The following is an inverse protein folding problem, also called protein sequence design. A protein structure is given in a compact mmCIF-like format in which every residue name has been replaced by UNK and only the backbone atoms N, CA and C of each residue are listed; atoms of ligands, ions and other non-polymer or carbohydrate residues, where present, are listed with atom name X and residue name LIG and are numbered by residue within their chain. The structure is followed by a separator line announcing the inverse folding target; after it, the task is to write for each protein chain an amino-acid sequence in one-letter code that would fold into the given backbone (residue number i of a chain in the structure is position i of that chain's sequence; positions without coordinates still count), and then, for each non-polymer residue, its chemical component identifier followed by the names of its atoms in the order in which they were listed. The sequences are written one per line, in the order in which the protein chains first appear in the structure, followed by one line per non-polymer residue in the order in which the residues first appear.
data_IF_576798879772
#
_entry.id   IF_576798879772
#
_cell.length_a   1.000
_cell.length_b   1.000
_cell.length_c   1.000
_cell.angle_alpha   90.00
_cell.angle_beta   90.00
_cell.angle_gamma   90.00
#
_symmetry.space_group_name_H-M   'P 1'
#
loop_
_entity.id
_entity.type
_entity.pdbx_description
1 polymer ?
#
# COMPACT_ATOMS: atom_id res chain seq x y z
N UNK A 1 -51.76 11.33 -51.33
CA UNK A 1 -51.61 11.80 -49.86
C UNK A 1 -50.64 10.25 -49.53
N UNK A 2 -49.54 11.21 -48.70
CA UNK A 2 -48.49 10.23 -48.33
C UNK A 2 -48.69 10.04 -46.56
N UNK A 3 -48.36 9.13 -45.96
CA UNK A 3 -49.06 8.96 -44.82
C UNK A 3 -47.74 9.46 -43.87
N UNK A 4 -47.78 10.26 -42.84
CA UNK A 4 -47.05 11.41 -42.26
C UNK A 4 -46.02 9.75 -41.29
N UNK A 5 -44.83 10.16 -41.31
CA UNK A 5 -44.39 9.57 -40.21
C UNK A 5 -44.43 9.91 -38.77
N UNK A 6 -44.83 9.21 -37.69
CA UNK A 6 -45.17 10.07 -36.33
C UNK A 6 -43.59 9.95 -36.11
N UNK A 7 -43.44 10.75 -34.25
CA UNK A 7 -42.55 10.98 -34.26
C UNK A 7 -41.30 10.01 -33.58
N UNK A 8 -40.30 9.31 -34.01
CA UNK A 8 -39.47 8.64 -33.29
C UNK A 8 -39.16 8.67 -31.76
N UNK A 9 -39.99 7.89 -31.27
CA UNK A 9 -38.89 7.79 -29.56
C UNK A 9 -37.57 7.64 -29.51
N UNK A 10 -36.88 8.78 -29.22
CA UNK A 10 -35.58 8.04 -28.54
C UNK A 10 -35.54 6.98 -27.26
N UNK A 11 -34.77 5.74 -27.69
CA UNK A 11 -34.43 5.24 -26.87
C UNK A 11 -33.92 5.93 -25.18
N UNK A 12 -34.62 5.29 -23.87
CA UNK A 12 -33.52 5.77 -23.19
C UNK A 12 -32.58 5.58 -23.30
N UNK A 13 -31.17 6.91 -22.75
CA UNK A 13 -30.18 6.46 -22.88
C UNK A 13 -29.53 5.04 -21.26
N UNK A 14 -28.49 4.43 -21.89
CA UNK A 14 -28.33 3.62 -20.86
C UNK A 14 -28.03 4.06 -19.39
N UNK A 15 -28.03 3.30 -18.33
CA UNK A 15 -28.17 4.06 -16.94
C UNK A 15 -26.78 4.04 -17.01
N UNK A 16 -25.90 4.37 -16.28
CA UNK A 16 -24.50 4.47 -15.86
C UNK A 16 -23.90 3.27 -15.43
N UNK A 17 -23.03 2.88 -16.05
CA UNK A 17 -22.70 1.33 -15.25
C UNK A 17 -22.35 1.84 -13.83
N UNK A 18 -22.95 0.84 -12.79
CA UNK A 18 -22.84 1.30 -11.38
C UNK A 18 -20.95 1.03 -11.03
N UNK A 19 -20.25 1.90 -10.76
CA UNK A 19 -18.84 1.33 -10.60
C UNK A 19 -18.56 0.32 -9.42
N UNK A 20 -17.71 -0.91 -9.53
CA UNK A 20 -17.42 -1.87 -8.88
C UNK A 20 -16.97 -1.17 -7.36
N UNK A 21 -15.99 0.03 -7.58
CA UNK A 21 -15.70 0.64 -6.55
C UNK A 21 -15.86 1.96 -6.47
N UNK A 22 -15.76 3.01 -5.44
CA UNK A 22 -15.92 4.15 -4.99
C UNK A 22 -14.73 4.90 -5.92
N UNK A 23 -15.30 5.95 -6.81
CA UNK A 23 -14.27 6.50 -7.40
C UNK A 23 -12.58 6.91 -7.10
N UNK A 24 -12.67 7.00 -5.45
CA UNK A 24 -11.39 7.16 -4.68
C UNK A 24 -10.58 5.95 -4.64
N UNK A 25 -10.96 5.32 -4.97
CA UNK A 25 -10.68 3.17 -4.67
C UNK A 25 -9.80 3.31 -6.15
N UNK A 26 -9.42 1.95 -5.98
CA UNK A 26 -8.98 1.20 -7.29
C UNK A 26 -9.65 -0.15 -7.29
N UNK A 27 -9.37 -0.87 -8.11
CA UNK A 27 -10.18 -1.93 -8.22
C UNK A 27 -9.34 -2.96 -9.10
N UNK A 28 -8.88 -4.10 -7.84
CA UNK A 28 -7.76 -5.10 -7.81
C UNK A 28 -8.97 -6.56 -8.25
N UNK A 29 -9.05 -7.26 -9.46
CA UNK A 29 -9.34 -7.95 -9.57
C UNK A 29 -8.19 -9.17 -10.97
N UNK A 30 -8.09 -10.18 -10.39
CA UNK A 30 -7.35 -10.93 -11.43
C UNK A 30 -6.92 -12.19 -10.50
N UNK A 31 -5.74 -12.97 -10.91
CA UNK A 31 -5.31 -13.96 -10.24
C UNK A 31 -4.21 -14.27 -9.80
N UNK A 32 -4.42 -14.01 -8.33
CA UNK A 32 -3.01 -13.67 -7.31
C UNK A 32 -1.79 -15.58 -7.27
N UNK A 33 -0.76 -15.50 -7.17
CA UNK A 33 -0.08 -16.16 -6.49
C UNK A 33 0.42 -16.23 -5.24
N UNK A 34 -0.18 -17.36 -4.13
CA UNK A 34 -0.16 -17.63 -3.14
C UNK A 34 1.19 -17.59 -2.61
N UNK A 35 2.24 -18.17 -3.88
CA UNK A 35 3.47 -18.47 -3.45
C UNK A 35 4.38 -18.10 -4.77
N UNK A 36 5.66 -16.72 -4.44
CA UNK A 36 6.27 -16.71 -5.53
C UNK A 36 7.78 -16.99 -5.34
N UNK A 37 8.61 -17.15 -6.71
CA UNK A 37 9.96 -17.18 -6.57
C UNK A 37 10.63 -16.06 -6.85
N UNK A 38 10.81 -14.84 -5.77
CA UNK A 38 11.46 -14.11 -5.56
C UNK A 38 13.34 -13.75 -5.65
N UNK A 39 13.52 -14.46 -6.68
CA UNK A 39 15.21 -14.45 -6.58
C UNK A 39 15.71 -12.97 -7.50
N UNK A 40 16.86 -13.04 -5.91
CA UNK A 40 17.37 -11.65 -6.29
C UNK A 40 19.03 -12.18 -6.81
N UNK A 41 19.42 -11.75 -7.83
CA UNK A 41 20.07 -11.81 -8.42
C UNK A 41 21.18 -10.80 -8.14
N UNK A 42 21.34 -9.39 -7.59
CA UNK A 42 22.21 -8.61 -7.40
C UNK A 42 21.81 -7.98 -6.19
N UNK A 43 22.49 -7.83 -5.08
CA UNK A 43 22.56 -7.67 -3.29
C UNK A 43 23.11 -6.26 -3.28
N UNK A 44 22.61 -5.56 -2.31
CA UNK A 44 22.82 -4.57 -2.46
C UNK A 44 24.43 -4.37 -0.69
N UNK A 45 25.59 -4.25 -1.76
CA UNK A 45 26.56 -4.44 -1.28
C UNK A 45 26.98 -4.25 0.41
N UNK A 46 25.81 -3.06 0.80
CA UNK A 46 25.84 -2.07 2.18
C UNK A 46 25.22 -3.16 2.96
N UNK A 47 24.12 -4.11 2.76
CA UNK A 47 23.36 -4.81 3.32
C UNK A 47 23.78 -6.41 3.05
N UNK A 48 24.91 -6.82 2.40
CA UNK A 48 25.15 -7.79 2.53
C UNK A 48 25.64 -8.92 4.32
N UNK A 49 25.51 -7.76 5.14
CA UNK A 49 26.67 -8.04 6.18
C UNK A 49 25.85 -8.62 7.66
N UNK A 50 24.53 -7.78 7.13
CA UNK A 50 23.09 -7.89 8.11
C UNK A 50 22.77 -8.35 7.56
N UNK A 51 22.04 -10.18 8.18
CA UNK A 51 21.46 -11.25 8.21
C UNK A 51 20.08 -10.81 7.53
N UNK A 52 19.53 -12.12 7.22
CA UNK A 52 17.98 -12.09 6.21
C UNK A 52 16.59 -10.99 6.48
N UNK A 53 17.14 -10.11 7.67
CA UNK A 53 15.80 -9.58 7.96
C UNK A 53 15.91 -8.16 6.69
N UNK A 54 17.10 -8.08 6.62
CA UNK A 54 17.11 -6.10 5.84
C UNK A 54 17.80 -6.29 4.46
N UNK A 55 17.88 -7.86 3.84
CA UNK A 55 18.31 -7.76 2.72
C UNK A 55 17.57 -6.91 1.79
N UNK A 56 18.44 -6.09 1.33
CA UNK A 56 17.74 -5.15 0.09
C UNK A 56 18.32 -6.15 -1.05
N UNK A 57 17.45 -5.78 -2.83
CA UNK A 57 18.16 -6.80 -3.63
C UNK A 57 17.92 -5.07 -4.61
N UNK A 58 18.69 -5.07 -5.28
CA UNK A 58 18.89 -3.95 -6.70
C UNK A 58 18.34 -4.67 -7.73
N UNK A 59 18.37 -6.00 -8.15
CA UNK A 59 17.79 -6.76 -8.98
C UNK A 59 17.39 -7.82 -8.98
N UNK A 60 15.84 -8.00 -9.22
CA UNK A 60 15.43 -9.74 -9.08
C UNK A 60 15.57 -10.19 -10.47
N UNK A 61 15.28 -11.28 -10.43
CA UNK A 61 15.71 -12.18 -12.03
C UNK A 61 14.12 -12.30 -12.70
N UNK A 62 13.66 -12.08 -13.76
CA UNK A 62 12.75 -11.64 -14.79
C UNK A 62 12.75 -12.95 -15.40
N UNK A 63 11.38 -13.42 -15.76
CA UNK A 63 9.86 -13.25 -14.80
C UNK A 63 10.12 -13.20 -13.13
N UNK A 64 8.88 -13.25 -11.91
CA UNK A 64 8.93 -13.93 -11.38
C UNK A 64 7.91 -15.24 -11.76
N UNK A 65 8.95 -16.38 -11.02
CA UNK A 65 7.46 -17.82 -11.27
C UNK A 65 6.67 -17.89 -9.95
N UNK A 66 5.49 -18.62 -10.39
CA UNK A 66 4.48 -18.61 -9.59
C UNK A 66 4.74 -20.23 -8.73
N UNK A 67 4.87 -20.66 -7.78
CA UNK A 67 5.08 -22.25 -7.53
C UNK A 67 3.90 -22.62 -6.52
N UNK A 68 2.80 -21.76 -6.61
CA UNK A 68 1.58 -22.25 -6.17
C UNK A 68 1.06 -23.24 -7.11
N UNK A 69 0.40 -24.12 -6.95
CA UNK A 69 -0.03 -25.42 -7.83
C UNK A 69 -1.48 -24.11 -8.11
N UNK A 70 -2.22 -23.74 -7.90
CA UNK A 70 -3.23 -22.74 -8.00
C UNK A 70 -3.01 -21.70 -7.89
N UNK A 71 -3.68 -20.33 -8.42
CA UNK A 71 -3.88 -18.60 -8.32
C UNK A 71 -5.00 -18.86 -7.50
N UNK A 72 -5.32 -18.18 -7.01
CA UNK A 72 -6.77 -17.33 -6.43
C UNK A 72 -6.90 -16.56 -6.79
N UNK A 73 -8.62 -16.28 -7.31
CA UNK A 73 -9.42 -15.08 -7.61
C UNK A 73 -9.44 -14.30 -6.77
N UNK A 74 -9.00 -12.96 -7.17
CA UNK A 74 -9.02 -11.51 -6.09
C UNK A 74 -10.07 -11.18 -6.67
N UNK A 75 -10.71 -9.98 -6.06
CA UNK A 75 -11.80 -8.84 -6.67
C UNK A 75 -11.97 -8.37 -4.90
N UNK A 76 -11.50 -6.96 -5.50
CA UNK A 76 -11.84 -5.59 -4.13
C UNK A 76 -11.80 -4.76 -4.54
N UNK A 77 -11.78 -3.32 -3.60
CA UNK A 77 -11.69 -2.01 -3.89
C UNK A 77 -10.62 -1.91 -2.61
N UNK A 78 -9.20 -1.47 -3.10
CA UNK A 78 -8.05 -0.31 -2.83
C UNK A 78 -8.03 0.86 -2.83
N UNK A 79 -8.12 1.60 -1.40
CA UNK A 79 -7.51 3.21 -1.45
C UNK A 79 -6.60 3.47 -2.65
N UNK A 80 -6.67 4.50 -3.44
CA UNK A 80 -5.25 4.96 -4.64
C UNK A 80 -4.03 5.21 -3.81
N UNK A 81 -4.30 5.91 -2.68
CA UNK A 81 -3.05 6.49 -1.87
C UNK A 81 -3.40 5.93 -0.07
N UNK A 82 -2.27 6.45 0.07
CA UNK A 82 -2.29 6.11 1.93
C UNK A 82 -3.10 6.81 2.18
N UNK A 83 -3.50 6.65 3.29
CA UNK A 83 -4.87 7.48 4.34
C UNK A 83 -3.99 8.98 4.58
N UNK A 84 -5.33 10.16 4.23
CA UNK A 84 -6.16 10.03 4.35
C UNK A 84 -6.90 9.38 2.74
N UNK A 85 -6.14 9.12 1.86
CA UNK A 85 -6.20 8.63 0.48
C UNK A 85 -6.72 9.99 -0.40
N UNK A 86 -5.89 10.91 -0.39
CA UNK A 86 -5.60 12.16 -1.38
C UNK A 86 -4.52 12.72 -1.68
N UNK A 87 -4.98 12.64 -3.03
CA UNK A 87 -3.40 12.92 -3.79
C UNK A 87 -3.30 14.31 -3.56
N UNK A 88 -1.95 14.66 -3.35
CA UNK A 88 -1.30 15.70 -2.83
C UNK A 88 -1.01 15.72 -1.42
N UNK A 89 -1.56 15.14 -0.49
CA UNK A 89 -2.02 14.79 0.99
C UNK A 89 -0.76 14.35 1.62
N UNK A 90 0.32 14.66 2.43
CA UNK A 90 1.02 13.62 3.62
C UNK A 90 0.15 12.68 3.72
N UNK A 91 0.77 11.39 4.26
CA UNK A 91 0.27 10.30 4.74
C UNK A 91 0.01 10.76 6.18
N UNK A 92 -1.07 10.08 7.01
CA UNK A 92 -0.72 9.95 8.72
C UNK A 92 -0.01 9.16 8.60
N UNK A 93 0.47 9.27 9.56
CA UNK A 93 2.00 8.50 10.54
C UNK A 93 1.64 8.15 11.89
N UNK A 94 1.92 7.78 12.91
CA UNK A 94 2.10 8.05 14.22
C UNK A 94 0.46 7.02 14.54
N UNK A 95 0.47 5.98 13.63
CA UNK A 95 -0.74 5.75 14.43
C UNK A 95 -0.34 4.38 15.06
N UNK A 96 -1.62 3.60 15.41
CA UNK A 96 -1.47 2.26 16.07
C UNK A 96 -2.25 1.12 14.93
N UNK A 97 -2.09 0.11 14.93
CA UNK A 97 -3.35 -0.83 14.26
C UNK A 97 -4.95 -0.64 14.69
N UNK A 98 -5.21 -0.62 15.46
CA UNK A 98 -6.01 -0.25 16.22
C UNK A 98 -6.91 1.11 15.75
N UNK A 99 -6.19 2.12 15.79
CA UNK A 99 -6.42 3.59 15.05
C UNK A 99 -6.69 3.75 13.67
N UNK A 100 -5.34 3.18 12.95
CA UNK A 100 -6.08 2.49 11.49
C UNK A 100 -7.40 2.11 11.39
N UNK A 101 -7.68 0.55 11.57
CA UNK A 101 -8.47 -0.08 11.35
C UNK A 101 -9.63 0.95 11.53
N UNK A 102 -9.95 1.73 13.05
CA UNK A 102 -11.25 2.99 13.01
C UNK A 102 -11.29 3.65 12.11
N UNK A 103 -10.27 3.90 11.79
CA UNK A 103 -10.02 5.39 10.29
C UNK A 103 -10.69 4.91 9.37
N UNK A 104 -10.31 3.21 8.88
CA UNK A 104 -11.14 2.78 7.83
C UNK A 104 -12.03 2.73 8.26
N UNK A 105 -13.05 2.27 9.21
CA UNK A 105 -14.57 1.90 9.62
C UNK A 105 -15.24 3.12 9.20
N UNK A 106 -14.72 4.14 9.99
CA UNK A 106 -15.57 5.49 10.14
C UNK A 106 -15.24 6.23 8.56
N UNK A 107 -14.88 5.52 7.60
CA UNK A 107 -15.30 6.01 6.07
C UNK A 107 -16.20 4.45 5.58
N UNK A 108 -16.65 3.71 6.09
CA UNK A 108 -17.09 2.78 5.62
C UNK A 108 -16.32 1.67 4.80
N UNK A 109 -14.98 1.69 5.09
CA UNK A 109 -13.96 1.19 5.11
C UNK A 109 -13.48 0.10 5.42
N UNK A 110 -12.76 -0.81 5.29
CA UNK A 110 -11.83 -1.56 6.50
C UNK A 110 -10.66 -1.42 5.96
N UNK A 111 -9.60 -1.68 6.87
CA UNK A 111 -7.97 -2.33 6.75
C UNK A 111 -8.07 -3.17 6.07
N UNK A 112 -6.68 -3.02 4.38
CA UNK A 112 -6.62 -4.63 3.92
C UNK A 112 -5.96 -5.48 4.50
N UNK A 113 -6.39 -6.70 3.92
CA UNK A 113 -5.85 -7.77 4.59
C UNK A 113 -4.43 -7.81 4.17
N UNK A 114 -3.00 -8.67 4.25
CA UNK A 114 -2.01 -8.84 3.77
C UNK A 114 -2.04 -9.06 2.30
N UNK A 115 -2.95 -10.10 1.95
CA UNK A 115 -3.08 -10.70 0.42
C UNK A 115 -3.68 -9.95 -0.41
N UNK A 116 -4.67 -8.96 0.26
CA UNK A 116 -5.16 -7.46 -0.14
C UNK A 116 -4.24 -6.64 -0.95
N UNK A 117 -2.94 -6.25 0.07
CA UNK A 117 -2.30 -5.56 0.07
C UNK A 117 -1.66 -5.78 -1.15
N UNK A 118 -0.88 -7.30 -0.59
CA UNK A 118 0.27 -7.91 -1.41
C UNK A 118 -0.30 -7.59 -2.86
N UNK A 119 -0.98 -8.39 -3.27
CA UNK A 119 -1.63 -8.61 -4.53
C UNK A 119 -1.57 -6.98 -5.09
N UNK A 120 -2.35 -5.83 -4.65
CA UNK A 120 -2.53 -4.64 -5.16
C UNK A 120 -0.88 -4.03 -5.10
N UNK A 121 -0.42 -4.66 -4.87
CA UNK A 121 1.44 -3.99 -5.30
C UNK A 121 2.13 -4.60 -6.40
N UNK A 122 2.28 -6.05 -6.17
CA UNK A 122 2.44 -6.94 -7.30
C UNK A 122 2.12 -7.22 -8.44
N UNK A 123 0.45 -7.32 -8.61
CA UNK A 123 -0.03 -7.43 -9.39
C UNK A 123 -0.30 -9.08 -9.95
N UNK A 124 -0.28 -9.82 -11.16
CA UNK A 124 -0.93 -10.98 -11.80
C UNK A 124 0.78 -11.55 -12.07
N UNK A 125 1.60 -10.45 -12.06
CA UNK A 125 3.26 -10.86 -12.78
C UNK A 125 3.85 -11.10 -11.46
N UNK A 126 3.55 -10.88 -10.29
CA UNK A 126 4.52 -11.10 -9.03
C UNK A 126 5.71 -9.64 -8.90
N UNK A 127 5.30 -8.82 -9.59
CA UNK A 127 6.47 -7.94 -9.45
C UNK A 127 6.80 -7.70 -8.12
N UNK A 128 8.55 -7.42 -7.97
CA UNK A 128 9.04 -7.79 -6.48
C UNK A 128 8.36 -5.87 -6.31
N UNK A 129 8.58 -5.31 -7.59
CA UNK A 129 8.38 -3.76 -6.78
C UNK A 129 7.50 -3.68 -7.88
N UNK A 130 6.58 -2.26 -7.52
CA UNK A 130 5.70 -1.33 -8.40
C UNK A 130 6.07 -1.46 -9.58
N UNK A 131 7.40 -0.85 -9.91
CA UNK A 131 8.49 -0.41 -10.75
C UNK A 131 8.99 -1.74 -11.88
N UNK A 132 8.63 -2.99 -11.22
CA UNK A 132 9.03 -3.64 -11.75
C UNK A 132 10.56 -4.94 -11.01
N UNK A 133 11.46 -5.09 -11.63
CA UNK A 133 12.26 -5.83 -11.27
C UNK A 133 13.92 -5.52 -11.05
N UNK A 134 13.45 -3.81 -10.68
CA UNK A 134 14.75 -3.35 -10.05
C UNK A 134 14.19 -2.19 -9.20
N UNK A 135 15.28 -1.93 -8.52
CA UNK A 135 15.34 -1.18 -7.23
C UNK A 135 15.19 0.44 -7.49
N UNK A 136 14.68 1.36 -7.61
CA UNK A 136 14.49 2.68 -8.10
C UNK A 136 14.28 3.24 -7.26
N UNK A 137 15.20 4.11 -6.37
CA UNK A 137 15.07 5.37 -5.68
C UNK A 137 14.39 6.52 -5.95
N UNK A 138 14.47 6.65 -7.25
CA UNK A 138 14.30 7.72 -8.11
C UNK A 138 12.40 7.58 -8.83
N UNK A 139 11.71 6.68 -8.24
CA UNK A 139 10.69 6.05 -8.68
C UNK A 139 9.42 6.21 -7.31
N UNK A 140 10.09 5.81 -6.50
CA UNK A 140 9.72 5.42 -4.89
C UNK A 140 10.07 6.31 -4.10
N UNK A 141 9.80 6.45 -2.84
CA UNK A 141 10.03 7.55 -1.93
C UNK A 141 10.79 6.28 -0.58
N UNK A 142 11.94 5.59 -1.54
CA UNK A 142 13.32 4.78 -0.89
C UNK A 142 14.63 4.82 -0.32
N UNK A 143 15.23 4.15 -0.13
CA UNK A 143 16.50 4.40 0.55
C UNK A 143 16.94 5.96 1.07
N UNK A 144 16.33 6.53 1.36
CA UNK A 144 16.58 8.11 2.39
C UNK A 144 17.34 7.69 3.57
N UNK A 145 18.24 8.90 3.77
CA UNK A 145 19.15 8.73 4.83
C UNK A 145 18.89 8.44 6.16
N UNK A 146 18.68 7.08 6.60
CA UNK A 146 18.28 7.14 8.32
C UNK A 146 18.25 8.76 9.59
N UNK A 147 17.59 8.99 9.98
CA UNK A 147 16.99 10.04 11.06
C UNK A 147 16.55 9.36 12.38
N UNK A 148 17.91 9.78 13.36
CA UNK A 148 17.48 8.76 14.88
C UNK A 148 16.32 9.26 14.60
N UNK A 149 15.00 8.26 15.74
CA UNK A 149 13.91 8.56 16.28
C UNK A 149 14.10 9.64 17.67
N UNK A 150 13.13 10.30 17.45
CA UNK A 150 13.49 11.58 18.62
C UNK A 150 12.45 10.72 19.76
N UNK A 151 13.08 10.70 20.85
CA UNK A 151 12.21 10.46 22.70
C UNK A 151 10.65 11.14 22.55
N UNK A 152 10.53 11.98 22.55
CA UNK A 152 9.67 12.49 22.39
C UNK A 152 8.02 12.60 21.88
N UNK A 153 8.24 11.23 20.68
CA UNK A 153 7.28 11.46 19.71
C UNK A 153 5.82 10.81 20.33
N UNK A 154 5.07 10.91 20.10
CA UNK A 154 3.23 10.58 20.32
C UNK A 154 2.93 10.25 19.65
N UNK A 155 1.04 9.63 19.82
CA UNK A 155 0.87 9.10 18.57
C UNK A 155 0.03 10.40 17.84
N UNK A 156 -0.30 10.40 16.73
CA UNK A 156 -0.73 11.42 15.56
C UNK A 156 -1.54 12.72 16.83
N UNK A 157 -2.63 12.33 16.91
CA UNK A 157 -3.30 13.67 17.67
C UNK A 157 -2.63 14.56 18.89
N UNK A 158 -2.13 13.36 19.77
CA UNK A 158 -0.95 14.10 20.89
C UNK A 158 -0.35 14.99 20.23
N UNK A 159 0.74 14.24 19.39
CA UNK A 159 1.93 15.28 18.71
C UNK A 159 1.67 16.05 18.12
N UNK A 160 0.48 15.99 17.16
CA UNK A 160 -0.26 17.28 16.45
C UNK A 160 -0.21 18.28 17.52
N UNK A 161 -1.09 17.89 18.88
CA UNK A 161 -1.89 18.89 19.85
C UNK A 161 -0.25 19.61 20.31
N UNK A 162 0.92 18.85 20.63
CA UNK A 162 1.91 19.44 21.51
C UNK A 162 3.17 20.11 19.93
N UNK A 163 3.57 21.48 20.59
CA UNK A 163 4.22 21.97 19.71
C UNK A 163 5.81 21.52 20.05
N UNK A 164 5.92 20.93 20.28
CA UNK A 164 7.63 19.90 21.24
C UNK A 164 7.53 18.84 20.40
N UNK A 165 6.64 18.08 19.96
CA UNK A 165 6.18 16.84 19.23
C UNK A 165 6.36 17.29 18.04
N UNK A 166 5.54 18.46 17.48
CA UNK A 166 5.79 17.95 16.20
C UNK A 166 7.33 18.90 16.03
N UNK A 167 8.09 19.67 16.91
CA UNK A 167 8.93 19.86 16.14
C UNK A 167 10.11 19.15 16.18
N UNK A 168 9.96 18.13 17.15
CA UNK A 168 10.94 16.37 16.77
C UNK A 168 10.41 15.63 15.84
N UNK A 169 9.48 15.62 15.54
CA UNK A 169 8.75 14.43 14.25
C UNK A 169 9.08 15.48 13.04
N UNK A 170 9.33 16.82 12.94
CA UNK A 170 9.64 17.13 11.39
C UNK A 170 11.47 16.93 11.53
N UNK A 171 12.02 16.82 12.10
CA UNK A 171 13.23 16.50 12.12
C UNK A 171 13.17 15.03 10.94
N UNK A 172 12.55 14.02 11.36
CA UNK A 172 12.43 12.70 11.25
C UNK A 172 11.50 12.60 9.78
N UNK A 173 10.43 13.43 9.82
CA UNK A 173 9.64 13.37 8.54
C UNK A 173 10.45 13.73 7.20
N UNK A 174 10.27 12.37 6.37
CA UNK A 174 10.34 12.19 4.73
C UNK A 174 9.81 12.05 3.69
N UNK A 175 8.67 11.97 4.48
CA UNK A 175 7.32 11.60 3.90
C UNK A 175 7.02 12.17 2.32
N UNK A 176 7.02 11.89 1.38
CA UNK A 176 6.13 12.25 0.25
C UNK A 176 4.68 12.75 0.13
N UNK A 177 4.27 13.38 -0.81
CA UNK A 177 2.41 14.06 -0.26
C UNK A 177 1.96 12.65 -1.48
N UNK A 178 1.38 12.07 -1.16
CA UNK A 178 0.51 10.95 -1.90
C UNK A 178 0.73 10.93 -3.21
N UNK A 179 1.07 10.25 -4.36
CA UNK A 179 1.22 10.45 -5.81
C UNK A 179 1.76 11.34 -6.11
N UNK A 180 2.81 12.11 -5.39
CA UNK A 180 3.90 12.79 -5.87
C UNK A 180 5.25 12.20 -6.92
N UNK A 181 5.26 11.21 -6.20
CA UNK A 181 6.24 10.53 -7.03
C UNK A 181 5.56 9.54 -8.20
N UNK A 182 4.96 9.98 -9.34
CA UNK A 182 4.11 9.54 -10.55
C UNK A 182 4.82 8.06 -11.02
N UNK A 183 5.81 7.56 -11.03
CA UNK A 183 6.00 6.06 -11.36
C UNK A 183 6.36 5.30 -9.88
N UNK A 184 5.83 5.70 -9.33
CA UNK A 184 5.78 4.81 -7.85
C UNK A 184 4.60 4.06 -7.83
N UNK A 185 4.11 3.44 -8.76
CA UNK A 185 2.60 3.24 -9.07
C UNK A 185 2.36 1.52 -9.56
N UNK A 186 1.37 0.90 -8.67
CA UNK A 186 1.26 -0.91 -9.05
C UNK A 186 0.86 -0.73 -10.24
N UNK A 187 0.06 -2.18 -11.16
CA UNK A 187 -0.41 -2.45 -12.23
C UNK A 187 -1.58 -1.68 -11.97
N UNK A 188 -2.29 -1.63 -11.28
CA UNK A 188 -4.08 -1.54 -10.57
C UNK A 188 -4.28 -0.19 -10.26
N UNK A 189 -3.10 0.78 -10.57
CA UNK A 189 -3.02 2.57 -10.52
C UNK A 189 -2.89 2.89 -9.00
N UNK A 190 -2.26 1.78 -8.59
CA UNK A 190 -2.28 2.13 -6.44
C UNK A 190 -0.92 2.52 -6.87
N UNK A 191 -0.55 4.03 -5.75
CA UNK A 191 0.04 4.49 -5.29
C UNK A 191 0.91 3.99 -4.06
N UNK A 192 2.29 4.66 -4.25
CA UNK A 192 3.47 4.86 -3.08
C UNK A 192 2.97 2.92 -2.31
N UNK A 193 3.15 2.32 -3.16
CA UNK A 193 3.44 0.88 -2.16
C UNK A 193 4.73 -0.07 -1.76
N UNK A 194 5.73 0.80 -2.47
CA UNK A 194 7.16 0.77 -2.19
C UNK A 194 7.43 1.92 -1.24
N UNK A 195 7.96 2.05 -0.01
CA UNK A 195 8.20 3.32 0.39
C UNK A 195 7.42 4.38 1.02
N UNK A 196 7.50 5.56 1.54
CA UNK A 196 6.57 6.31 1.80
C UNK A 196 6.84 6.12 3.06
N UNK A 197 5.68 5.41 3.65
CA UNK A 197 4.81 4.87 4.93
C UNK A 197 4.81 3.48 5.09
N UNK A 198 5.47 2.48 6.03
CA UNK A 198 4.86 0.95 6.72
C UNK A 198 3.31 1.38 6.40
N UNK A 199 2.76 0.60 5.84
CA UNK A 199 1.32 0.29 5.92
C UNK A 199 0.68 -0.99 6.83
N UNK A 200 -0.02 -0.71 8.06
CA UNK A 200 -0.89 -1.62 8.75
C UNK A 200 -1.55 -2.41 7.85
N UNK A 201 -1.47 -3.45 7.99
CA UNK A 201 -2.30 -4.91 7.21
C UNK A 201 -3.01 -5.67 8.58
N UNK A 202 -4.12 -6.04 7.91
CA UNK A 202 -5.13 -7.14 8.82
C UNK A 202 -4.42 -8.47 8.73
N UNK A 203 -4.37 -9.20 9.30
CA UNK A 203 -3.59 -10.97 9.10
C UNK A 203 -5.29 -11.38 9.92
N UNK A 204 -6.15 -12.39 8.66
CA UNK A 204 -7.20 -12.26 9.33
C UNK A 204 -6.88 -14.16 10.16
N UNK A 205 -6.45 -14.79 9.53
CA UNK A 205 -5.88 -16.13 10.35
C UNK A 205 -5.12 -16.20 11.74
N UNK A 206 -4.58 -14.62 12.15
CA UNK A 206 -4.26 -14.61 13.48
C UNK A 206 -5.14 -14.24 14.54
N UNK A 207 -4.40 -14.39 15.83
CA UNK A 207 -5.11 -14.01 16.82
C UNK A 207 -4.50 -12.51 17.89
N UNK A 208 -5.08 -12.21 18.83
CA UNK A 208 -4.79 -11.17 19.27
C UNK A 208 -3.46 -11.76 20.20
N UNK A 209 -2.51 -10.97 20.36
CA UNK A 209 -2.53 -9.32 19.83
C UNK A 209 -1.21 -9.20 18.70
N UNK A 210 -1.46 -10.84 17.90
CA UNK A 210 -0.45 -10.46 16.34
C UNK A 210 -1.21 -10.72 15.38
N UNK A 211 -2.90 -9.44 15.03
CA UNK A 211 -3.69 -9.86 13.94
C UNK A 211 -3.17 -8.56 13.25
N UNK A 212 -2.18 -7.52 13.14
CA UNK A 212 -1.19 -6.88 12.91
C UNK A 212 -0.45 -7.12 12.13
N UNK A 213 0.57 -6.62 10.83
CA UNK A 213 1.98 -7.02 10.15
C UNK A 213 2.28 -5.55 9.54
N UNK A 214 2.94 -5.19 8.98
CA UNK A 214 3.58 -3.63 8.13
C UNK A 214 4.21 -4.06 6.80
N UNK A 215 3.62 -3.74 5.81
CA UNK A 215 4.19 -3.92 4.57
C UNK A 215 4.88 -2.66 3.60
N UNK A 216 5.32 -3.06 2.53
CA UNK A 216 5.87 -2.08 1.66
C UNK A 216 7.66 -1.33 2.01
N UNK A 217 7.27 -1.11 3.27
CA UNK A 217 8.40 -0.25 3.92
C UNK A 217 8.24 1.26 3.92
N UNK A 218 9.23 1.94 4.68
CA UNK A 218 8.88 3.40 4.98
C UNK A 218 10.02 3.81 3.53
N UNK A 219 9.94 5.34 3.79
CA UNK A 219 11.34 5.79 2.98
C UNK A 219 12.85 5.60 3.63
N UNK A 220 13.26 4.86 4.34
CA UNK A 220 14.70 4.58 4.90
C UNK A 220 14.96 3.49 3.93
N UNK A 221 15.87 3.27 4.31
CA UNK A 221 16.97 1.80 3.79
C UNK A 221 16.53 0.62 4.39
N UNK A 222 15.40 0.14 3.82
CA UNK A 222 14.92 -0.88 4.20
C UNK A 222 14.33 -2.34 3.11
N UNK A 223 13.41 -3.17 3.38
CA UNK A 223 13.27 -4.16 2.50
C UNK A 223 11.89 -3.50 1.25
N UNK A 224 11.79 -2.53 1.18
CA UNK A 224 10.82 -1.24 0.30
C UNK A 224 10.15 -2.22 -0.65
N UNK A 225 9.73 -3.69 -0.46
CA UNK A 225 9.04 -4.58 -1.85
C UNK A 225 7.63 -4.97 -1.63
N UNK A 226 6.98 -5.58 -2.87
CA UNK A 226 5.62 -6.18 -2.47
C UNK A 226 5.55 -7.11 -1.04
N UNK A 227 6.42 -8.23 -1.30
CA UNK A 227 5.74 -9.43 -0.55
C UNK A 227 6.24 -9.79 0.66
N UNK A 228 7.79 -8.79 1.42
CA UNK A 228 8.21 -8.85 2.88
C UNK A 228 7.10 -8.48 3.90
N UNK A 229 6.93 -9.09 4.79
CA UNK A 229 5.51 -8.73 5.65
C UNK A 229 6.80 -8.12 7.18
N UNK A 230 6.49 -7.59 7.89
CA UNK A 230 7.14 -7.30 9.01
C UNK A 230 5.71 -7.47 10.10
N UNK A 231 6.46 -8.57 11.44
CA UNK A 231 5.33 -9.44 11.68
C UNK A 231 5.82 -8.90 13.18
N UNK A 232 6.70 -8.41 13.35
CA UNK A 232 7.56 -8.52 15.17
C UNK A 232 6.69 -6.99 15.68
N UNK A 233 5.94 -6.56 14.93
CA UNK A 233 5.17 -5.49 15.67
C UNK A 233 3.72 -5.81 15.69
N UNK A 234 3.58 -5.47 17.37
CA UNK A 234 1.69 -5.83 17.67
C UNK A 234 0.71 -5.06 17.51
N UNK A 235 -0.29 -4.95 17.90
CA UNK A 235 -1.35 -4.05 17.82
C UNK A 235 -1.52 -2.94 18.06
N UNK A 236 -0.92 -2.47 19.36
CA UNK A 236 -0.16 -1.68 20.27
C UNK A 236 1.05 -0.59 19.56
N UNK A 237 1.75 -1.27 18.85
CA UNK A 237 2.73 -0.54 18.11
C UNK A 237 2.60 0.38 17.12
N UNK A 238 3.94 1.70 17.25
CA UNK A 238 3.16 2.67 16.72
C UNK A 238 4.56 3.69 16.11
N UNK A 239 4.93 3.63 15.24
CA UNK A 239 6.40 4.72 14.53
C UNK A 239 5.87 5.89 14.02
N UNK A 240 6.60 6.92 13.50
CA UNK A 240 6.69 7.78 12.70
C UNK A 240 6.67 8.07 11.27
N UNK A 241 6.95 6.45 10.82
CA UNK A 241 7.49 6.12 9.64
C UNK A 241 5.94 4.83 9.36
N UNK A 242 5.14 4.57 10.24
CA UNK A 242 3.95 3.85 10.36
C UNK A 242 2.72 4.59 10.02
N UNK A 243 2.18 4.13 8.85
CA UNK A 243 0.77 4.44 8.37
C UNK A 243 -0.52 3.81 7.91
N UNK A 244 -1.00 3.22 6.96
CA UNK A 244 -1.57 3.02 6.42
C UNK A 244 -2.52 2.95 5.15
N UNK A 245 -3.47 2.22 3.91
CA UNK A 245 -4.61 2.50 3.68
C UNK A 245 -5.64 1.37 3.41
N UNK A 246 -6.89 1.94 3.15
CA UNK A 246 -7.91 0.98 3.66
C UNK A 246 -8.52 0.36 2.03
N UNK A 247 -9.25 -0.96 2.51
CA UNK A 247 -9.88 -1.59 1.13
C UNK A 247 -11.62 -1.76 1.71
N UNK A 248 -12.36 -2.26 0.79
CA UNK A 248 -13.13 -2.47 0.59
C UNK A 248 -13.65 -3.57 -0.40
N UNK A 249 -15.01 -4.71 -0.04
CA UNK A 249 -15.28 -5.61 -0.98
C UNK A 249 -15.86 -5.07 -2.03
N UNK A 250 -15.55 -5.36 -3.24
CA UNK A 250 -16.05 -4.66 -4.34
C UNK A 250 -17.50 -5.25 -5.29
N UNK A 251 -18.12 -4.09 -4.75
CA UNK A 251 -19.59 -4.18 -5.37
C UNK A 251 -19.78 -4.98 -6.60
N UNK A 252 -20.97 -5.89 -6.61
CA UNK A 252 -21.29 -7.05 -7.71
C UNK A 252 -21.29 -6.40 -9.05
#
# INVERSE_FOLDING_TARGET
MAPGLGPEVAAPAPLPAVSACPPDMAIVEGLFCPVADERCETHDPEYLADSEKSERCLRFAEPTECLSAKRVLLRFCVDRYEWPNRAGELPRVLVDWGEAQKSCESVGKRLCDETEWLFSCEGENMLPYVTGYERDRTACAIDRPYVERPRRLERWDACMASPACRRDFEKVDQREPAGALTRCVSPFGVFDMNGNVNEWVNLPDEKYPHRSALKGGWWGPVRDRCRPTVRFHDESDWGYEIGFRCCRDAMP
#
